data_IF_240663434199
#
_entry.id   IF_240663434199
#
_cell.length_a   1.000
_cell.length_b   1.000
_cell.length_c   1.000
_cell.angle_alpha   90.00
_cell.angle_beta   90.00
_cell.angle_gamma   90.00
#
_symmetry.space_group_name_H-M   'P 1'
#
loop_
_entity.id
_entity.type
_entity.pdbx_description
1 polymer ?
#
# COMPACT_ATOMS: atom_id res chain seq x y z
N UNK A 1 13.36 1.58 -1.50
CA UNK A 1 12.29 1.36 -1.88
C UNK A 1 11.76 2.33 -0.99
N UNK A 2 10.66 3.37 -1.41
CA UNK A 2 10.15 4.31 -0.55
C UNK A 2 8.32 5.27 -0.85
N UNK A 3 7.31 4.81 0.01
CA UNK A 3 6.28 5.54 -0.19
C UNK A 3 6.02 6.27 0.37
N UNK A 4 5.47 7.48 0.14
CA UNK A 4 4.99 8.87 1.01
C UNK A 4 3.71 9.22 0.56
N UNK A 5 2.74 8.68 1.29
CA UNK A 5 0.89 9.31 1.15
C UNK A 5 0.80 10.66 1.28
N UNK A 6 -0.02 10.77 -0.01
CA UNK A 6 -0.21 12.45 0.11
C UNK A 6 -1.85 12.77 0.31
N UNK A 7 -2.57 11.81 0.04
CA UNK A 7 -4.04 12.18 0.17
C UNK A 7 -4.64 10.64 1.03
N UNK A 8 -5.14 10.59 2.02
CA UNK A 8 -6.03 9.66 2.37
C UNK A 8 -7.60 10.16 2.19
N UNK A 9 -8.20 9.12 1.54
CA UNK A 9 -10.02 9.60 1.91
C UNK A 9 -10.58 8.24 2.16
N UNK A 10 -11.98 8.45 2.24
CA UNK A 10 -13.00 7.07 1.88
C UNK A 10 -12.98 6.89 3.48
N UNK A 11 -13.29 5.74 4.53
CA UNK A 11 -13.52 5.13 5.72
C UNK A 11 -12.82 4.94 5.98
N UNK A 12 -12.33 4.16 7.42
CA UNK A 12 -11.06 3.45 8.27
C UNK A 12 -11.55 2.38 7.55
N UNK A 13 -12.57 1.73 7.16
CA UNK A 13 -12.42 -0.16 6.80
C UNK A 13 -12.25 -0.11 5.27
N UNK A 14 -12.13 1.26 4.42
CA UNK A 14 -12.51 1.38 2.82
C UNK A 14 -11.36 2.60 3.03
N UNK A 15 -10.42 2.84 3.03
CA UNK A 15 -9.58 3.91 2.82
C UNK A 15 -8.99 3.99 1.10
N UNK A 16 -9.03 4.97 0.33
CA UNK A 16 -8.25 5.34 -0.94
C UNK A 16 -7.23 6.30 -0.20
N UNK A 17 -5.65 5.47 -0.47
CA UNK A 17 -4.49 6.16 -0.20
C UNK A 17 -3.97 6.49 -1.68
N UNK A 18 -3.34 7.87 -1.97
CA UNK A 18 -2.70 8.28 -2.56
C UNK A 18 -1.77 8.53 -2.25
N UNK A 19 -0.50 8.55 -3.06
CA UNK A 19 0.75 8.83 -2.71
C UNK A 19 2.26 8.18 -3.50
N UNK A 20 3.51 8.69 -3.53
CA UNK A 20 4.47 8.89 -4.40
C UNK A 20 4.99 7.47 -3.97
N UNK A 21 5.06 6.28 -5.00
CA UNK A 21 6.60 5.51 -4.81
C UNK A 21 7.57 6.07 -5.49
N UNK A 22 8.23 5.63 -4.52
CA UNK A 22 9.68 5.85 -5.64
C UNK A 22 10.38 3.76 -5.46
N UNK A 23 10.36 3.70 -6.69
CA UNK A 23 11.30 2.12 -6.48
C UNK A 23 12.80 2.34 -7.93
N UNK A 24 13.34 2.03 -7.96
CA UNK A 24 15.11 2.00 -8.45
C UNK A 24 15.21 3.48 -8.95
N UNK A 25 14.88 4.54 -7.76
CA UNK A 25 15.09 6.34 -8.29
C UNK A 25 14.60 6.68 -8.82
N UNK A 26 13.36 5.77 -9.68
CA UNK A 26 12.18 6.64 -10.12
C UNK A 26 10.83 6.92 -9.30
N UNK A 27 10.51 7.72 -8.96
CA UNK A 27 9.47 8.63 -8.27
C UNK A 27 7.77 8.37 -9.49
N UNK A 28 6.81 7.90 -8.56
CA UNK A 28 5.53 7.84 -9.31
C UNK A 28 4.52 8.00 -8.52
N UNK A 29 3.01 8.69 -8.72
CA UNK A 29 1.99 8.49 -7.84
C UNK A 29 1.51 7.40 -7.98
N UNK A 30 0.85 6.69 -6.74
CA UNK A 30 0.51 5.30 -7.03
C UNK A 30 -0.97 5.97 -6.16
N UNK A 31 -1.87 4.88 -6.52
CA UNK A 31 -3.10 4.65 -5.08
C UNK A 31 -3.02 3.45 -4.72
N UNK A 32 -3.44 3.27 -3.44
CA UNK A 32 -3.12 1.82 -2.59
C UNK A 32 -5.14 1.63 -1.96
N UNK A 33 -5.25 0.79 -1.81
CA UNK A 33 -6.31 0.82 -1.00
C UNK A 33 -6.24 0.59 0.16
N UNK A 34 -6.66 0.85 1.59
CA UNK A 34 -6.31 0.41 2.56
C UNK A 34 -8.00 0.22 3.62
N UNK A 35 -7.84 -0.86 4.57
CA UNK A 35 -8.39 -1.20 6.04
C UNK A 35 -7.21 -1.16 6.73
N UNK A 36 -8.37 -0.45 7.93
CA UNK A 36 -7.42 -0.40 9.65
C UNK A 36 -8.25 -1.66 10.50
N UNK A 37 -8.08 -2.51 10.81
CA UNK A 37 -8.28 -3.84 11.43
C UNK A 37 -7.60 -3.73 12.94
N UNK A 38 -8.52 -4.48 13.58
CA UNK A 38 -8.16 -4.97 15.75
C UNK A 38 -8.29 -5.98 15.52
N UNK A 39 -7.82 -6.47 16.53
CA UNK A 39 -8.41 -7.81 17.44
C UNK A 39 -9.50 -7.65 17.38
N UNK A 40 -10.00 -8.85 16.71
CA UNK A 40 -12.02 -9.59 17.36
C UNK A 40 -12.22 -9.64 18.80
N UNK A 41 -12.95 -8.34 19.04
CA UNK A 41 -13.35 -8.04 20.56
C UNK A 41 -12.87 -7.51 21.28
N UNK A 42 -12.24 -6.68 20.81
CA UNK A 42 -11.15 -5.35 21.33
C UNK A 42 -12.19 -4.60 21.05
N UNK A 43 -12.32 -3.30 22.59
CA UNK A 43 -12.44 -2.20 22.60
C UNK A 43 -12.53 -1.51 21.22
N UNK A 44 -13.82 -0.96 20.46
CA UNK A 44 -13.25 -0.05 19.13
C UNK A 44 -12.80 1.17 19.73
N UNK A 45 -12.80 1.52 20.78
CA UNK A 45 -11.54 2.67 21.19
C UNK A 45 -10.29 2.54 21.71
N UNK A 46 -9.84 1.32 21.82
CA UNK A 46 -8.60 1.19 21.58
C UNK A 46 -7.93 1.25 20.58
N UNK A 47 -6.47 2.03 20.52
CA UNK A 47 -5.94 2.78 19.51
C UNK A 47 -4.41 1.93 19.89
N UNK A 48 -4.02 0.67 20.65
CA UNK A 48 -2.99 0.49 21.20
C UNK A 48 -1.92 -0.83 20.01
N UNK A 49 -2.92 -1.28 19.36
CA UNK A 49 -3.04 -2.54 18.59
C UNK A 49 -3.80 -2.15 17.46
N UNK A 50 -3.21 -1.72 16.52
CA UNK A 50 -3.70 -1.75 14.97
C UNK A 50 -3.17 -1.94 13.73
N UNK A 51 -4.23 -2.96 12.80
CA UNK A 51 -3.17 -3.49 11.19
C UNK A 51 -3.87 -2.64 10.29
N UNK A 52 -2.99 -2.08 9.48
CA UNK A 52 -3.45 -1.18 8.45
C UNK A 52 -3.12 -2.98 7.35
N UNK A 53 -3.88 -2.85 6.57
CA UNK A 53 -3.83 -3.64 5.01
C UNK A 53 -3.67 -3.02 3.83
N UNK A 54 -2.39 -2.42 3.25
CA UNK A 54 -2.67 -1.60 1.87
C UNK A 54 -2.50 -3.20 1.02
N UNK A 55 -3.46 -2.70 -0.37
CA UNK A 55 -3.76 -3.63 -1.03
C UNK A 55 -3.03 -2.44 -2.66
N UNK A 56 -2.57 -3.17 -4.10
CA UNK A 56 -2.60 -2.17 -5.29
C UNK A 56 -2.01 -3.14 -6.06
N UNK A 57 -1.87 -1.81 -7.19
CA UNK A 57 -1.06 -3.16 -8.58
C UNK A 57 -0.25 -1.68 -9.44
N UNK A 58 0.87 -2.25 -9.49
CA UNK A 58 2.05 -1.31 -10.27
C UNK A 58 2.18 -1.82 -11.60
N UNK A 59 2.70 -1.48 -12.03
CA UNK A 59 3.38 -1.73 -13.64
C UNK A 59 4.77 -1.58 -13.21
N UNK A 60 5.60 -2.74 -13.33
CA UNK A 60 6.95 -3.09 -13.41
C UNK A 60 7.97 -1.96 -14.27
N UNK A 61 7.50 -1.71 -15.38
CA UNK A 61 8.29 -1.18 -16.47
C UNK A 61 8.05 0.34 -16.24
N UNK A 62 7.18 0.92 -15.79
CA UNK A 62 6.77 2.38 -14.94
C UNK A 62 7.91 2.62 -14.04
N UNK A 63 8.75 1.78 -13.65
CA UNK A 63 10.15 1.84 -12.74
C UNK A 63 11.09 1.34 -12.92
N UNK A 64 11.42 1.17 -14.70
CA UNK A 64 12.15 0.68 -14.95
C UNK A 64 12.91 -1.01 -14.88
N UNK A 65 11.93 -1.58 -14.36
CA UNK A 65 11.83 -3.17 -14.51
C UNK A 65 11.74 -3.88 -15.79
N UNK A 66 12.35 -3.97 -17.07
CA UNK A 66 11.86 -3.99 -17.86
C UNK A 66 12.36 -5.81 -18.34
N UNK A 67 13.46 -6.40 -17.43
CA UNK A 67 13.95 -7.40 -17.67
C UNK A 67 12.90 -8.62 -18.01
N UNK A 68 13.44 -9.38 -18.73
CA UNK A 68 12.68 -10.85 -19.08
C UNK A 68 11.42 -10.84 -19.22
N UNK A 69 10.86 -10.20 -20.21
CA UNK A 69 8.97 -9.22 -20.69
C UNK A 69 8.18 -10.71 -21.02
N UNK A 70 9.29 -11.43 -21.82
CA UNK A 70 8.55 -12.49 -22.66
C UNK A 70 7.90 -13.38 -21.43
N UNK A 71 8.96 -13.46 -20.02
CA UNK A 71 8.53 -14.60 -19.23
C UNK A 71 7.70 -14.14 -18.09
N UNK A 72 7.88 -12.41 -17.54
CA UNK A 72 7.32 -11.86 -16.73
C UNK A 72 6.28 -11.02 -16.83
N UNK A 73 5.04 -10.81 -16.40
CA UNK A 73 4.13 -10.01 -16.84
C UNK A 73 4.38 -8.82 -15.97
N UNK A 74 4.08 -7.66 -16.88
CA UNK A 74 4.30 -6.01 -16.63
C UNK A 74 3.48 -6.00 -14.70
N UNK A 75 2.64 -6.67 -14.92
CA UNK A 75 1.91 -6.30 -13.10
C UNK A 75 1.69 -6.63 -12.17
N UNK A 76 2.47 -5.91 -10.99
CA UNK A 76 3.14 -6.38 -9.63
C UNK A 76 1.92 -6.33 -8.46
N UNK A 77 1.59 -7.24 -7.79
CA UNK A 77 0.04 -6.99 -7.08
C UNK A 77 0.99 -6.30 -5.69
N UNK A 78 0.66 -5.87 -4.91
CA UNK A 78 1.22 -4.86 -3.70
C UNK A 78 -0.24 -5.29 -2.64
N UNK A 79 0.88 -6.11 -1.38
CA UNK A 79 -0.18 -6.43 -0.32
C UNK A 79 0.84 -6.42 0.67
N UNK A 80 0.46 -5.05 1.43
CA UNK A 80 1.45 -4.49 2.50
C UNK A 80 0.83 -5.52 4.13
N UNK A 81 1.27 -5.53 5.17
CA UNK A 81 1.06 -5.89 6.11
C UNK A 81 1.24 -4.70 7.13
N UNK A 82 1.11 -4.22 7.62
CA UNK A 82 1.48 -3.17 8.77
C UNK A 82 0.66 -3.50 9.84
N UNK A 83 1.29 -3.68 11.10
CA UNK A 83 1.00 -3.54 12.57
C UNK A 83 1.50 -2.04 13.20
N UNK A 84 0.39 -1.17 13.88
CA UNK A 84 1.05 0.22 14.74
C UNK A 84 0.88 -0.68 16.62
N UNK A 85 1.75 -0.48 16.84
CA UNK A 85 1.90 -0.99 17.94
C UNK A 85 2.27 0.57 19.29
N UNK A 86 1.55 1.27 20.02
CA UNK A 86 2.41 1.95 20.85
C UNK A 86 2.77 1.81 22.02
#
# INVERSE_FOLDING_TARGET
>A
ITFRSKRITGTVQAATVTGDLTLRGVTRPITLQAGLYRARGSDPKDLDHLTVLLTGQINRRDFGADGFADLVGPMIGLRIVARIER
#
